data_IF_180767639571
#
_entry.id   IF_180767639571
#
_cell.length_a   1.000
_cell.length_b   1.000
_cell.length_c   1.000
_cell.angle_alpha   90.00
_cell.angle_beta   90.00
_cell.angle_gamma   90.00
#
_symmetry.space_group_name_H-M   'P 1'
#
loop_
_entity.id
_entity.type
_entity.pdbx_description
1 polymer ?
#
# COMPACT_ATOMS: atom_id res chain seq x y z
N UNK A 1 -15.04 31.79 -6.44
CA UNK A 1 -15.94 32.17 -5.47
C UNK A 1 -17.27 30.72 -5.05
N UNK A 2 -17.63 29.94 -5.96
CA UNK A 2 -18.45 29.14 -6.29
C UNK A 2 -18.23 27.61 -5.72
N UNK A 3 -17.01 27.45 -5.71
CA UNK A 3 -16.25 25.96 -4.95
C UNK A 3 -16.25 25.87 -3.35
N UNK A 4 -16.05 27.29 -2.76
CA UNK A 4 -15.55 28.01 -1.91
C UNK A 4 -16.91 27.57 -0.66
N UNK A 5 -17.84 27.47 -0.98
CA UNK A 5 -19.11 27.65 -0.79
C UNK A 5 -19.55 25.99 -0.28
N UNK A 6 -19.56 25.52 -1.03
CA UNK A 6 -19.71 24.11 -1.20
C UNK A 6 -18.32 23.54 -0.79
N UNK A 7 -17.21 23.55 -0.87
CA UNK A 7 -16.74 22.48 0.24
C UNK A 7 -16.72 23.35 1.77
N UNK A 8 -17.18 24.42 2.16
CA UNK A 8 -17.75 24.80 3.62
C UNK A 8 -18.68 23.84 3.84
N UNK A 9 -19.72 23.28 2.97
CA UNK A 9 -20.85 22.61 3.20
C UNK A 9 -20.66 21.04 3.25
N UNK A 10 -19.68 20.81 2.88
CA UNK A 10 -19.16 19.13 2.64
C UNK A 10 -18.82 18.56 4.37
N UNK A 11 -17.81 20.16 4.62
CA UNK A 11 -17.06 20.17 5.76
C UNK A 11 -17.51 20.04 7.06
N UNK A 12 -18.91 20.67 6.98
CA UNK A 12 -19.84 21.32 8.04
C UNK A 12 -20.49 19.57 8.24
N UNK A 13 -21.23 19.50 7.01
CA UNK A 13 -22.06 17.99 7.24
C UNK A 13 -21.23 16.78 7.70
N UNK A 14 -19.89 16.81 7.32
CA UNK A 14 -18.23 15.72 7.69
C UNK A 14 -18.64 15.79 8.94
N UNK A 15 -18.01 17.08 9.86
CA UNK A 15 -18.54 16.95 11.28
C UNK A 15 -19.39 16.64 11.67
N UNK A 16 -20.86 17.07 11.18
CA UNK A 16 -21.97 17.08 12.15
C UNK A 16 -22.22 15.25 12.36
N UNK A 17 -21.68 14.80 11.28
CA UNK A 17 -21.57 13.01 10.89
C UNK A 17 -20.83 12.85 12.37
N UNK A 18 -19.52 13.14 12.18
CA UNK A 18 -18.48 12.86 13.31
C UNK A 18 -18.87 13.12 14.55
N UNK A 19 -19.51 14.20 15.16
CA UNK A 19 -20.10 14.47 16.17
C UNK A 19 -21.16 13.49 16.28
N UNK A 20 -21.69 12.82 15.83
CA UNK A 20 -22.47 11.72 16.24
C UNK A 20 -21.78 10.82 16.92
N UNK A 21 -20.79 10.07 16.09
CA UNK A 21 -20.05 9.32 16.47
C UNK A 21 -19.07 9.52 17.89
N UNK A 22 -18.61 10.74 17.74
CA UNK A 22 -18.54 11.50 19.19
C UNK A 22 -19.21 11.50 20.68
N UNK A 23 -20.79 11.72 20.26
CA UNK A 23 -21.55 11.95 21.15
C UNK A 23 -21.66 10.30 21.86
N UNK A 24 -21.00 9.19 21.94
CA UNK A 24 -21.64 7.81 22.06
C UNK A 24 -20.82 8.30 24.04
N UNK A 25 -21.86 6.83 24.17
CA UNK A 25 -21.49 6.93 25.95
C UNK A 25 -20.42 5.84 25.62
N UNK A 26 -19.52 6.25 27.01
CA UNK A 26 -18.47 5.61 26.91
C UNK A 26 -18.44 4.99 28.79
N UNK A 27 -18.45 3.37 28.94
CA UNK A 27 -18.38 3.57 30.57
C UNK A 27 -16.99 4.65 30.93
N UNK A 28 -17.26 4.82 32.31
CA UNK A 28 -16.14 5.50 33.49
C UNK A 28 -14.61 4.30 33.47
N UNK A 29 -14.71 3.04 33.54
CA UNK A 29 -13.32 2.25 33.41
C UNK A 29 -13.05 2.20 31.82
N UNK A 30 -14.13 2.39 30.56
CA UNK A 30 -13.49 1.83 29.26
C UNK A 30 -12.22 2.98 29.21
N UNK A 31 -11.05 2.79 28.09
CA UNK A 31 -9.89 3.59 27.49
C UNK A 31 -10.74 4.36 26.16
N UNK A 32 -10.36 5.42 25.97
CA UNK A 32 -10.53 6.09 24.79
C UNK A 32 -9.68 5.61 23.83
N UNK A 33 -10.05 5.37 22.82
CA UNK A 33 -9.00 4.82 21.76
C UNK A 33 -7.70 5.79 21.22
N UNK A 34 -6.92 5.03 21.55
CA UNK A 34 -5.39 6.17 20.88
C UNK A 34 -5.52 6.40 19.42
N UNK A 35 -5.14 7.34 18.66
CA UNK A 35 -5.17 7.47 17.46
C UNK A 35 -3.59 8.23 17.56
N UNK A 36 -2.53 7.54 16.43
CA UNK A 36 -1.23 8.40 15.98
C UNK A 36 -1.45 8.88 14.67
N UNK A 37 -1.26 10.15 14.13
CA UNK A 37 -1.31 10.68 13.02
C UNK A 37 0.36 10.63 12.67
N UNK A 38 0.66 10.41 11.39
CA UNK A 38 1.91 10.92 10.81
C UNK A 38 1.40 12.00 9.50
N UNK A 39 1.97 12.92 9.79
CA UNK A 39 1.56 14.09 8.60
C UNK A 39 2.98 14.53 7.91
N UNK A 40 2.99 14.24 6.68
CA UNK A 40 3.93 14.86 5.65
C UNK A 40 3.25 15.84 5.39
N UNK A 41 4.12 17.30 5.93
CA UNK A 41 4.02 18.61 5.77
C UNK A 41 4.37 18.95 4.05
N UNK A 42 5.60 18.31 3.58
CA UNK A 42 6.01 18.60 2.16
C UNK A 42 4.73 18.29 0.77
N UNK A 43 4.28 16.89 1.83
CA UNK A 43 3.65 16.30 0.25
C UNK A 43 2.34 17.13 -0.15
N UNK A 44 1.99 17.18 -1.67
CA UNK A 44 1.42 17.66 -2.37
C UNK A 44 1.76 19.47 -2.60
N UNK A 45 2.92 19.38 -2.58
CA UNK A 45 3.86 20.69 -2.48
C UNK A 45 3.98 21.81 -2.00
N UNK A 46 3.80 21.31 -0.42
CA UNK A 46 3.80 22.14 0.70
C UNK A 46 2.47 22.33 1.44
N UNK A 47 1.39 21.71 0.58
CA UNK A 47 -0.24 21.55 1.23
C UNK A 47 -0.86 21.30 1.94
N UNK A 48 -0.10 20.01 2.10
CA UNK A 48 -0.66 18.94 2.91
C UNK A 48 -0.77 19.14 4.46
N UNK A 49 -0.04 20.18 5.30
CA UNK A 49 -0.28 20.60 6.37
C UNK A 49 -2.17 21.52 6.54
N UNK A 50 -1.84 22.53 5.42
CA UNK A 50 -3.02 23.32 5.35
C UNK A 50 -4.04 22.20 5.02
N UNK A 51 -4.41 21.49 4.08
CA UNK A 51 -5.39 20.28 3.81
C UNK A 51 -5.84 19.68 4.81
N UNK A 52 -4.89 18.92 5.71
CA UNK A 52 -5.30 18.15 6.87
C UNK A 52 -5.95 18.75 7.97
N UNK A 53 -4.91 19.60 8.31
CA UNK A 53 -5.65 20.75 9.30
C UNK A 53 -6.80 21.28 8.91
N UNK A 54 -7.83 21.86 7.86
CA UNK A 54 -8.94 22.69 7.26
C UNK A 54 -9.71 21.61 7.33
N UNK A 55 -9.93 19.52 6.63
CA UNK A 55 -10.50 18.86 6.20
C UNK A 55 -10.56 17.16 6.80
N UNK A 56 -9.72 17.08 7.58
CA UNK A 56 -9.27 15.89 8.65
C UNK A 56 -9.58 16.43 9.95
N UNK A 57 -8.26 16.77 10.73
CA UNK A 57 -8.11 17.23 12.12
C UNK A 57 -9.43 17.69 12.57
N UNK A 58 -10.49 18.50 12.24
CA UNK A 58 -11.54 18.38 12.91
C UNK A 58 -12.20 17.22 13.24
N UNK A 59 -12.86 16.23 11.98
CA UNK A 59 -13.35 15.42 12.34
C UNK A 59 -12.85 13.93 13.12
N UNK A 60 -11.10 14.01 13.18
CA UNK A 60 -10.79 13.21 13.67
C UNK A 60 -11.12 13.58 16.15
N UNK A 61 -10.68 15.07 15.76
CA UNK A 61 -10.79 15.30 16.86
C UNK A 61 -12.47 14.92 17.97
N UNK A 62 -13.30 15.20 16.45
CA UNK A 62 -14.84 15.54 16.83
C UNK A 62 -15.61 13.27 17.28
N UNK A 63 -14.52 12.51 17.03
CA UNK A 63 -14.85 11.27 16.77
C UNK A 63 -14.54 10.76 18.24
N UNK A 64 -14.13 11.29 19.13
CA UNK A 64 -13.58 10.80 20.56
C UNK A 64 -12.65 10.23 20.53
N UNK A 65 -11.76 9.84 20.08
CA UNK A 65 -10.36 9.39 19.56
C UNK A 65 -9.49 10.68 20.79
N UNK A 66 -8.65 9.67 21.01
CA UNK A 66 -7.48 10.67 22.12
C UNK A 66 -6.07 10.91 20.23
N UNK A 67 -6.38 12.06 19.92
CA UNK A 67 -5.68 11.99 18.60
C UNK A 67 -4.27 12.52 19.09
N UNK A 68 -2.88 11.96 18.75
CA UNK A 68 -1.69 12.62 18.48
C UNK A 68 -1.42 12.64 17.09
N UNK A 69 -0.61 13.70 16.56
CA UNK A 69 -0.47 14.28 15.51
C UNK A 69 1.21 14.24 15.72
N UNK A 70 2.12 13.63 14.73
CA UNK A 70 3.07 13.57 14.58
C UNK A 70 3.72 13.65 13.04
N UNK A 71 3.98 15.21 12.88
CA UNK A 71 4.74 15.90 11.61
C UNK A 71 6.37 15.02 11.46
N UNK A 72 5.99 14.82 10.02
CA UNK A 72 7.42 14.07 9.85
C UNK A 72 8.35 15.80 8.97
N UNK A 73 9.88 16.03 9.58
CA UNK A 73 10.25 16.51 8.82
C UNK A 73 11.62 16.63 7.37
N UNK A 74 11.37 15.34 7.64
CA UNK A 74 12.77 14.40 6.61
C UNK A 74 12.03 12.84 6.01
N UNK A 75 12.41 12.51 4.94
CA UNK A 75 12.40 11.24 4.63
C UNK A 75 12.78 10.15 5.42
N UNK A 76 12.28 8.92 5.79
CA UNK A 76 12.56 8.03 6.69
C UNK A 76 12.54 7.71 8.25
N UNK A 77 12.06 9.60 8.72
CA UNK A 77 11.16 10.14 10.11
C UNK A 77 10.71 9.35 10.71
N UNK A 78 9.48 8.87 9.72
CA UNK A 78 8.35 8.18 9.87
C UNK A 78 8.84 6.65 10.48
N UNK A 79 9.32 6.06 9.42
CA UNK A 79 10.18 4.64 9.51
C UNK A 79 10.98 4.67 10.82
N UNK A 80 11.71 5.48 11.55
CA UNK A 80 12.38 5.73 12.19
C UNK A 80 11.72 5.79 13.86
N UNK A 81 10.46 6.86 13.66
CA UNK A 81 9.62 7.12 14.91
C UNK A 81 9.15 5.69 15.21
N UNK A 82 8.25 5.08 13.91
CA UNK A 82 7.56 3.74 14.47
C UNK A 82 8.63 2.68 14.86
N UNK A 83 9.90 2.68 14.95
CA UNK A 83 10.22 1.46 15.27
C UNK A 83 10.80 1.55 17.19
N UNK A 84 10.67 3.02 17.53
CA UNK A 84 10.63 3.52 19.00
C UNK A 84 9.43 3.96 19.56
N UNK A 85 8.24 3.82 18.41
CA UNK A 85 6.84 3.79 18.94
C UNK A 85 6.00 2.95 19.86
N UNK A 86 5.43 3.62 21.03
CA UNK A 86 4.66 2.93 21.94
C UNK A 86 3.27 1.97 20.92
N UNK A 87 2.40 1.27 21.65
CA UNK A 87 1.19 0.65 21.38
C UNK A 87 0.16 1.79 21.26
N UNK A 88 -0.62 1.33 20.21
CA UNK A 88 -1.84 2.52 19.77
C UNK A 88 -2.63 1.31 19.19
N UNK A 89 -4.59 1.96 19.47
CA UNK A 89 -4.91 1.04 18.97
C UNK A 89 -5.56 1.75 17.22
N UNK A 90 -5.00 2.82 16.58
CA UNK A 90 -5.16 3.00 15.58
C UNK A 90 -4.03 3.76 15.06
N UNK A 91 -3.14 3.48 13.81
CA UNK A 91 -1.93 4.64 13.19
C UNK A 91 -2.85 5.14 11.46
N UNK A 92 -2.85 6.48 11.71
CA UNK A 92 -3.24 7.06 10.31
C UNK A 92 -2.03 7.80 9.80
N UNK A 93 -2.08 7.35 8.86
CA UNK A 93 -0.97 8.23 7.76
C UNK A 93 -1.56 9.34 6.36
N UNK A 94 -1.00 10.65 6.50
CA UNK A 94 -1.57 12.05 5.90
C UNK A 94 -0.82 12.43 4.88
N UNK A 95 -0.81 12.03 3.67
CA UNK A 95 0.21 11.95 3.03
C UNK A 95 -0.10 11.95 1.76
N UNK A 96 1.17 10.95 0.70
CA UNK A 96 1.41 10.11 -0.43
C UNK A 96 1.63 8.98 -0.29
N UNK A 97 1.22 8.06 -1.19
CA UNK A 97 1.97 6.20 -1.39
C UNK A 97 3.40 6.56 -0.95
N UNK A 98 4.24 7.41 -0.77
CA UNK A 98 5.53 7.09 -0.37
C UNK A 98 5.58 7.36 1.17
N UNK A 99 4.97 8.27 1.70
CA UNK A 99 4.65 8.47 3.21
C UNK A 99 3.95 7.37 3.70
N UNK A 100 2.96 6.40 3.03
CA UNK A 100 2.43 5.47 3.51
C UNK A 100 3.56 4.19 3.67
N UNK A 101 4.56 4.21 2.88
CA UNK A 101 5.51 3.32 2.33
C UNK A 101 5.82 3.18 3.35
N UNK A 102 6.73 4.16 3.97
CA UNK A 102 7.29 4.41 4.89
C UNK A 102 7.13 3.63 6.50
N UNK A 103 5.46 4.41 6.70
CA UNK A 103 5.03 3.95 8.11
C UNK A 103 4.83 2.43 7.87
N UNK A 104 4.28 1.73 6.65
CA UNK A 104 4.37 0.03 6.27
C UNK A 104 5.56 -0.73 6.88
N UNK A 105 6.52 -0.19 5.97
CA UNK A 105 7.93 -0.34 6.15
C UNK A 105 9.01 -0.44 7.93
N UNK A 106 8.06 0.94 8.56
CA UNK A 106 8.59 1.21 9.90
C UNK A 106 7.62 0.09 10.64
N UNK A 107 6.35 -0.24 10.36
CA UNK A 107 5.29 -0.93 11.35
C UNK A 107 5.83 -2.84 10.92
N UNK A 108 6.17 -2.43 9.87
CA UNK A 108 6.91 -4.32 9.56
C UNK A 108 8.19 -4.86 10.12
N UNK A 109 8.85 -3.77 10.02
CA UNK A 109 10.41 -3.71 10.50
C UNK A 109 10.35 -4.17 12.21
N UNK A 110 9.45 -3.90 12.45
CA UNK A 110 9.85 -3.56 14.21
C UNK A 110 9.59 -5.43 14.65
N UNK A 111 10.84 -5.46 15.45
CA UNK A 111 10.59 -7.11 16.50
C UNK A 111 9.51 -7.43 16.80
N UNK A 112 8.13 -6.46 17.25
CA UNK A 112 6.49 -7.03 17.91
C UNK A 112 5.53 -6.69 16.50
N UNK A 113 6.22 -6.93 15.10
CA UNK A 113 5.22 -6.85 14.26
C UNK A 113 4.16 -7.90 14.09
N UNK A 114 4.27 -8.78 14.67
CA UNK A 114 2.78 -9.37 14.80
C UNK A 114 1.83 -9.04 15.45
N UNK A 115 1.85 -8.21 16.24
CA UNK A 115 1.03 -7.48 17.25
C UNK A 115 0.67 -6.15 16.70
N UNK A 116 1.62 -5.69 15.82
CA UNK A 116 1.29 -3.99 15.06
C UNK A 116 0.98 -4.34 13.84
N UNK A 117 0.96 -5.20 12.90
CA UNK A 117 0.24 -5.57 12.08
C UNK A 117 -1.40 -5.99 12.16
N UNK A 118 -1.31 -6.20 13.40
CA UNK A 118 -2.83 -6.21 13.40
C UNK A 118 -3.82 -4.65 13.87
N UNK A 119 -2.57 -4.01 13.87
CA UNK A 119 -3.45 -2.25 14.20
C UNK A 119 -3.50 -1.78 12.87
N UNK A 120 -4.94 -1.64 13.17
CA UNK A 120 -5.66 -0.68 11.52
C UNK A 120 -4.76 0.53 11.26
N UNK A 121 -4.59 0.71 9.94
CA UNK A 121 -3.79 1.46 9.67
C UNK A 121 -5.33 2.43 8.36
N UNK A 122 -5.49 3.83 9.16
CA UNK A 122 -5.93 4.76 7.90
C UNK A 122 -5.21 5.73 7.09
N UNK A 123 -5.61 5.81 5.90
CA UNK A 123 -4.94 6.65 4.98
C UNK A 123 -5.98 7.80 4.68
N UNK A 124 -5.19 9.17 4.49
CA UNK A 124 -5.70 10.51 4.21
C UNK A 124 -4.69 10.62 2.93
N UNK A 125 -5.48 10.63 1.91
CA UNK A 125 -4.64 10.98 0.83
C UNK A 125 -4.54 11.89 0.01
N UNK A 126 -3.31 13.10 0.80
CA UNK A 126 -3.32 14.34 0.95
C UNK A 126 -2.13 14.76 -0.95
N UNK A 127 -1.52 13.36 -1.46
CA UNK A 127 -1.04 13.83 -2.35
C UNK A 127 -1.66 13.77 -3.72
N UNK A 128 -0.74 13.87 -4.57
CA UNK A 128 -1.98 14.66 -6.33
C UNK A 128 -2.22 13.34 -6.87
N UNK A 129 -1.94 12.35 -6.68
CA UNK A 129 -2.37 11.01 -7.12
C UNK A 129 -2.00 9.99 -5.64
N UNK A 130 -2.80 8.90 -5.68
CA UNK A 130 -2.78 7.42 -5.14
C UNK A 130 -2.86 6.46 -5.59
N UNK A 131 -2.23 5.94 -5.70
CA UNK A 131 -2.91 4.25 -6.09
C UNK A 131 -4.11 3.18 -5.56
N UNK A 132 -3.41 3.12 -3.94
CA UNK A 132 -4.46 3.02 -3.25
C UNK A 132 -5.85 3.56 -2.98
N UNK A 133 -6.16 4.85 -2.77
CA UNK A 133 -7.03 5.62 -2.30
C UNK A 133 -8.05 5.05 -3.55
N UNK A 134 -8.11 4.86 -4.45
CA UNK A 134 -8.94 4.57 -5.22
C UNK A 134 -9.78 3.38 -4.86
N UNK A 135 -8.82 2.14 -4.72
CA UNK A 135 -9.00 0.64 -3.91
C UNK A 135 -10.06 0.92 -3.09
N UNK A 136 -10.08 1.65 -1.96
CA UNK A 136 -10.48 2.08 -0.83
C UNK A 136 -11.36 2.90 -0.46
N UNK A 137 -11.30 3.82 -1.10
CA UNK A 137 -12.53 4.88 -0.86
C UNK A 137 -13.18 5.11 -2.38
N UNK A 138 -14.33 6.23 -2.18
CA UNK A 138 -15.29 6.37 -3.26
C UNK A 138 -14.41 7.09 -4.62
N UNK A 139 -14.66 7.12 -5.68
CA UNK A 139 -14.06 8.07 -6.52
C UNK A 139 -14.94 9.27 -6.07
N UNK A 140 -14.31 10.75 -5.79
CA UNK A 140 -15.01 11.43 -5.88
C UNK A 140 -14.71 13.13 -6.73
N UNK A 141 -15.62 13.85 -7.38
CA UNK A 141 -15.08 14.85 -7.85
C UNK A 141 -14.64 16.48 -7.30
N UNK A 142 -14.08 16.04 -6.08
CA UNK A 142 -13.47 16.97 -5.42
C UNK A 142 -12.71 16.16 -4.53
N UNK A 143 -11.39 16.92 -4.90
CA UNK A 143 -10.65 16.77 -3.49
C UNK A 143 -10.70 16.81 -2.18
N UNK A 144 -11.75 18.03 -1.58
CA UNK A 144 -12.00 17.97 -0.05
C UNK A 144 -12.91 17.09 0.31
N UNK A 145 -14.10 16.61 -0.51
CA UNK A 145 -14.39 15.37 -0.46
C UNK A 145 -14.04 14.44 -0.23
N UNK A 146 -12.86 13.77 -0.73
CA UNK A 146 -12.32 12.62 -1.04
C UNK A 146 -11.27 12.58 0.63
N UNK A 147 -10.76 13.61 0.64
CA UNK A 147 -10.43 13.92 2.23
C UNK A 147 -11.07 13.76 3.26
N UNK A 148 -12.44 14.37 3.42
CA UNK A 148 -13.60 14.06 4.59
C UNK A 148 -13.65 12.53 4.45
N UNK A 149 -14.46 12.18 2.93
CA UNK A 149 -14.79 10.90 3.19
C UNK A 149 -13.61 9.53 3.81
N UNK A 150 -12.45 9.56 2.94
CA UNK A 150 -11.40 9.36 3.64
C UNK A 150 -11.27 9.21 5.07
N UNK A 151 -11.15 10.06 5.50
CA UNK A 151 -11.05 10.34 6.93
C UNK A 151 -12.41 10.00 7.98
N UNK A 152 -13.64 10.01 7.28
CA UNK A 152 -14.62 9.49 7.90
C UNK A 152 -14.57 8.08 8.02
N UNK A 153 -14.57 7.59 7.26
CA UNK A 153 -13.92 6.18 6.81
C UNK A 153 -13.59 5.15 8.18
N UNK A 154 -12.46 6.14 8.36
CA UNK A 154 -11.46 5.86 9.72
C UNK A 154 -12.28 6.03 10.90
N UNK A 155 -13.77 7.01 11.14
CA UNK A 155 -14.02 7.35 12.35
C UNK A 155 -15.05 6.02 12.02
N UNK A 156 -15.41 5.93 11.23
CA UNK A 156 -16.29 4.15 10.72
C UNK A 156 -16.14 3.07 11.41
N UNK A 157 -14.74 2.86 10.92
CA UNK A 157 -14.09 2.11 12.16
C UNK A 157 -13.98 0.39 10.98
N UNK A 158 -14.77 0.70 9.63
CA UNK A 158 -14.92 -0.40 9.07
C UNK A 158 -13.59 -0.88 8.34
N UNK A 159 -12.63 -2.35 8.18
CA UNK A 159 -11.34 -2.44 7.72
C UNK A 159 -11.82 -3.76 6.71
N UNK A 160 -10.44 -3.08 5.91
CA UNK A 160 -10.20 -4.49 5.10
C UNK A 160 -8.57 -5.10 5.24
N UNK A 161 -8.49 -6.31 4.79
CA UNK A 161 -7.36 -6.40 4.97
C UNK A 161 -6.43 -6.46 3.39
N UNK A 162 -5.35 -6.25 3.29
CA UNK A 162 -4.41 -5.93 1.94
C UNK A 162 -3.15 -6.69 2.19
N UNK A 163 -2.59 -6.87 1.11
CA UNK A 163 -1.63 -7.25 0.90
C UNK A 163 0.12 -6.94 0.83
N UNK A 164 1.11 -7.45 1.32
CA UNK A 164 1.83 -6.48 1.58
C UNK A 164 3.13 -6.98 0.40
N UNK A 165 4.01 -6.66 -0.35
CA UNK A 165 5.29 -6.78 -0.99
C UNK A 165 6.64 -6.79 0.07
N UNK A 166 6.81 -7.53 0.05
CA UNK A 166 8.83 -7.55 1.01
C UNK A 166 9.47 -7.47 0.20
N UNK A 167 10.19 -6.43 -0.22
CA UNK A 167 11.53 -6.56 -1.54
C UNK A 167 12.82 -6.00 -0.15
N UNK A 168 13.29 -7.10 -0.34
CA UNK A 168 14.88 -7.51 0.26
C UNK A 168 15.60 -7.35 -0.60
N UNK A 169 16.67 -6.40 -0.36
CA UNK A 169 17.83 -6.53 -0.75
C UNK A 169 19.17 -7.26 -0.37
N UNK A 170 20.35 -7.62 -0.74
CA UNK A 170 21.75 -8.17 -0.42
C UNK A 170 22.01 -7.61 0.88
N UNK A 171 21.92 -6.37 0.76
CA UNK A 171 22.80 -5.86 2.05
C UNK A 171 22.10 -5.24 2.80
N UNK A 172 20.86 -4.61 2.53
CA UNK A 172 19.78 -3.48 2.68
C UNK A 172 18.78 -4.20 3.89
N UNK A 173 18.30 -3.48 4.64
CA UNK A 173 17.03 -3.90 5.38
C UNK A 173 15.68 -4.23 4.40
N UNK A 174 14.59 -5.15 4.77
CA UNK A 174 13.62 -5.42 3.81
C UNK A 174 12.80 -4.31 3.86
N UNK A 175 12.61 -3.54 2.61
CA UNK A 175 11.82 -2.59 2.35
C UNK A 175 10.27 -3.03 1.69
N UNK A 176 8.88 -2.91 2.39
CA UNK A 176 7.67 -3.08 2.51
C UNK A 176 7.13 -2.16 0.96
N UNK A 177 6.60 -2.41 0.13
CA UNK A 177 5.51 -2.19 -0.27
C UNK A 177 4.03 -2.40 -0.67
N UNK A 178 3.41 -1.68 -0.68
CA UNK A 178 1.68 -2.05 -0.82
C UNK A 178 1.26 -2.32 -2.28
N UNK A 179 1.86 -0.91 -3.32
CA UNK A 179 1.51 -0.92 -4.39
C UNK A 179 2.39 -1.93 -5.16
N UNK A 180 3.77 -1.95 -5.49
CA UNK A 180 4.77 -2.81 -6.28
C UNK A 180 5.91 -1.72 -6.19
N UNK A 181 7.18 -2.30 -7.58
CA UNK A 181 8.24 -1.86 -7.75
C UNK A 181 7.97 -1.88 -9.29
N UNK A 182 8.67 -0.76 -9.62
CA UNK A 182 8.85 -0.05 -11.54
C UNK A 182 9.82 -0.08 -11.45
N UNK A 183 10.59 -0.54 -12.93
CA UNK A 183 12.08 -0.52 -13.19
C UNK A 183 11.68 0.21 -14.95
N UNK A 184 12.70 0.45 -15.25
CA UNK A 184 12.77 0.98 -16.29
C UNK A 184 12.17 2.59 -17.22
N UNK A 185 12.23 2.46 -18.31
CA UNK A 185 12.12 3.80 -19.43
C UNK A 185 10.96 4.99 -18.81
N UNK A 186 9.78 3.91 -18.75
CA UNK A 186 8.55 5.26 -18.36
C UNK A 186 8.82 5.82 -17.29
N UNK A 187 9.33 5.01 -15.96
CA UNK A 187 9.61 5.46 -14.74
C UNK A 187 10.23 6.71 -14.75
N UNK A 188 11.32 6.35 -15.55
CA UNK A 188 12.58 7.65 -15.55
C UNK A 188 11.90 8.82 -16.43
N UNK A 189 11.20 8.59 -17.44
CA UNK A 189 10.55 9.70 -18.11
C UNK A 189 9.74 10.23 -17.09
N UNK A 190 8.41 9.44 -16.34
CA UNK A 190 7.80 10.00 -15.09
C UNK A 190 8.56 10.80 -14.21
N UNK A 191 9.95 11.02 -13.22
CA UNK A 191 10.60 11.06 -12.31
C UNK A 191 11.02 12.61 -13.05
N UNK A 192 11.15 13.22 -14.17
CA UNK A 192 12.04 14.29 -15.06
C UNK A 192 10.84 14.93 -15.66
N UNK A 193 9.61 14.21 -15.49
CA UNK A 193 8.66 15.49 -15.80
C UNK A 193 8.51 16.50 -14.49
N UNK A 194 8.88 16.44 -13.32
CA UNK A 194 9.11 17.80 -12.45
C UNK A 194 10.01 18.88 -13.38
N UNK A 195 11.46 18.26 -13.50
CA UNK A 195 12.05 18.87 -14.00
C UNK A 195 11.50 20.22 -15.63
N UNK A 196 10.60 19.50 -15.72
CA UNK A 196 10.23 20.31 -17.05
C UNK A 196 8.73 21.19 -16.60
N UNK A 197 8.85 21.70 -15.16
CA UNK A 197 8.11 22.55 -15.06
C UNK A 197 7.61 23.78 -15.79
N UNK A 198 8.17 24.27 -16.59
CA UNK A 198 8.52 25.72 -17.67
C UNK A 198 8.14 25.11 -18.91
N UNK A 199 7.49 23.50 -18.93
CA UNK A 199 6.33 23.70 -20.07
C UNK A 199 4.67 23.52 -19.98
N UNK A 200 4.36 24.02 -18.66
CA UNK A 200 2.88 23.51 -18.12
C UNK A 200 2.35 22.08 -18.80
N UNK A 201 1.16 22.37 -19.63
CA UNK A 201 0.81 20.88 -19.84
C UNK A 201 1.17 20.08 -20.72
N UNK A 202 2.30 20.59 -21.69
CA UNK A 202 3.20 19.58 -22.37
C UNK A 202 4.17 18.90 -21.61
N UNK A 203 4.90 18.85 -20.47
CA UNK A 203 5.86 18.39 -19.83
C UNK A 203 5.78 16.97 -19.25
N UNK A 204 4.22 16.88 -19.74
CA UNK A 204 4.49 14.91 -19.40
C UNK A 204 4.84 14.29 -21.08
N UNK A 205 4.11 14.64 -21.87
CA UNK A 205 4.77 14.58 -23.30
C UNK A 205 6.04 14.69 -23.85
N UNK A 206 6.68 15.84 -23.02
CA UNK A 206 7.52 16.69 -23.41
C UNK A 206 8.65 15.53 -22.75
N UNK A 207 8.92 15.31 -21.50
CA UNK A 207 9.42 14.61 -20.70
C UNK A 207 9.44 12.90 -21.36
N UNK A 208 9.23 12.17 -22.08
CA UNK A 208 8.76 10.98 -22.75
C UNK A 208 9.89 11.32 -23.88
N UNK A 209 9.13 12.46 -25.00
CA UNK A 209 9.83 12.80 -26.37
C UNK A 209 12.01 13.20 -25.64
N UNK A 210 11.69 13.84 -25.04
CA UNK A 210 13.31 14.20 -24.60
C UNK A 210 14.14 12.94 -24.31
N UNK A 211 13.50 11.99 -23.78
CA UNK A 211 14.15 10.63 -23.19
C UNK A 211 14.19 9.98 -24.44
N UNK A 212 13.65 9.61 -25.32
CA UNK A 212 13.27 9.08 -26.69
C UNK A 212 14.90 9.83 -27.58
N UNK A 213 14.92 11.06 -27.29
CA UNK A 213 15.82 11.72 -28.26
C UNK A 213 17.17 11.55 -27.71
N UNK A 214 17.50 11.32 -26.74
CA UNK A 214 18.45 11.38 -25.94
C UNK A 214 19.15 9.84 -26.29
N UNK A 215 17.98 8.58 -26.42
CA UNK A 215 18.83 7.58 -26.63
C UNK A 215 17.12 6.85 -27.19
N UNK A 216 17.67 5.79 -27.91
CA UNK A 216 16.51 4.79 -28.61
C UNK A 216 17.06 3.16 -29.36
N UNK A 217 16.54 2.60 -28.93
CA UNK A 217 15.78 2.13 -27.93
C UNK A 217 15.99 1.85 -26.38
N UNK A 218 15.66 2.31 -25.31
CA UNK A 218 16.01 2.44 -23.96
C UNK A 218 15.48 0.93 -23.47
N UNK A 219 16.17 -0.30 -24.15
CA UNK A 219 16.29 -1.55 -23.64
C UNK A 219 16.96 -1.86 -22.59
N UNK A 220 16.27 -2.17 -21.20
CA UNK A 220 17.26 -3.08 -19.81
C UNK A 220 16.65 -4.45 -20.24
N UNK A 221 18.18 -4.88 -19.78
CA UNK A 221 18.43 -6.49 -19.83
C UNK A 221 18.07 -7.11 -18.24
N UNK A 222 17.35 -7.90 -17.66
CA UNK A 222 17.56 -8.70 -16.27
C UNK A 222 17.25 -9.98 -16.71
N UNK A 223 17.57 -10.75 -15.76
CA UNK A 223 17.04 -11.87 -15.17
C UNK A 223 15.64 -11.97 -14.00
N UNK A 224 14.81 -12.98 -14.14
CA UNK A 224 13.55 -13.10 -13.50
C UNK A 224 13.68 -14.79 -12.91
N UNK A 225 13.51 -15.03 -11.61
CA UNK A 225 13.47 -16.46 -11.33
C UNK A 225 12.12 -16.47 -10.29
N UNK A 226 10.77 -16.70 -10.37
CA UNK A 226 9.55 -16.57 -10.23
C UNK A 226 9.32 -18.01 -9.71
N UNK A 227 8.28 -18.37 -8.72
CA UNK A 227 7.69 -19.34 -8.13
C UNK A 227 6.30 -19.14 -8.87
N UNK A 228 5.54 -20.13 -9.30
CA UNK A 228 3.66 -20.06 -9.26
C UNK A 228 3.23 -19.72 -7.92
N UNK A 229 1.75 -19.22 -8.21
CA UNK A 229 0.62 -18.81 -7.25
C UNK A 229 0.51 -19.70 -6.37
N UNK A 230 0.29 -19.81 -4.90
CA UNK A 230 0.15 -20.01 -3.90
C UNK A 230 -1.40 -20.28 -3.39
N UNK A 231 -1.97 -21.70 -3.05
CA UNK A 231 -3.19 -21.42 -2.57
C UNK A 231 -3.43 -21.05 -1.58
N UNK A 232 -4.28 -20.47 -1.38
CA UNK A 232 -4.66 -19.62 -0.32
C UNK A 232 -4.98 -20.45 0.86
N UNK A 233 -4.52 -20.50 2.07
CA UNK A 233 -4.90 -21.32 3.33
C UNK A 233 -6.07 -21.19 3.82
N UNK A 234 -6.90 -21.74 4.45
CA UNK A 234 -8.35 -21.59 4.31
C UNK A 234 -8.07 -20.96 5.70
N UNK A 235 -9.19 -19.52 6.02
CA UNK A 235 -9.22 -18.56 6.38
C UNK A 235 -9.21 -18.99 8.12
N UNK A 236 -8.63 -18.36 9.18
CA UNK A 236 -7.97 -18.95 10.47
C UNK A 236 -9.76 -18.00 10.74
N UNK A 237 -10.76 -18.66 11.48
CA UNK A 237 -11.59 -18.12 11.89
C UNK A 237 -10.62 -17.17 13.24
N UNK A 238 -12.03 -15.62 12.82
CA UNK A 238 -12.15 -15.27 13.72
C UNK A 238 -11.78 -15.18 15.40
N UNK A 239 -10.55 -14.99 15.95
CA UNK A 239 -10.10 -14.62 17.23
C UNK A 239 -11.05 -14.63 17.96
N UNK A 240 -12.35 -15.11 18.65
CA UNK A 240 -13.37 -14.50 19.44
C UNK A 240 -12.19 -14.46 21.12
N UNK A 241 -12.75 -13.35 21.47
CA UNK A 241 -11.68 -12.80 22.59
C UNK A 241 -11.97 -13.99 23.15
N UNK A 242 -10.37 -15.14 23.86
CA UNK A 242 -10.52 -16.22 24.40
C UNK A 242 -11.39 -16.19 25.78
N UNK A 243 -12.21 -15.97 25.80
CA UNK A 243 -12.65 -16.56 27.79
C UNK A 243 -11.97 -17.40 28.67
N UNK A 244 -11.06 -17.19 29.31
CA UNK A 244 -10.33 -17.85 30.11
C UNK A 244 -10.89 -19.13 30.44
N UNK A 245 -10.07 -20.55 29.35
CA UNK A 245 -11.03 -21.88 30.07
C UNK A 245 -11.06 -22.39 30.44
N UNK A 246 -11.88 -22.98 31.46
CA UNK A 246 -12.43 -22.94 32.53
C UNK A 246 -11.36 -23.80 33.08
N UNK A 247 -11.06 -24.00 34.82
CA UNK A 247 -9.94 -24.52 35.49
C UNK A 247 -10.17 -25.98 35.31
N UNK A 248 -10.88 -26.96 35.31
CA UNK A 248 -11.29 -27.91 34.34
C UNK A 248 -10.60 -28.15 33.27
N UNK A 249 -10.83 -27.63 32.14
CA UNK A 249 -10.13 -27.29 30.75
C UNK A 249 -8.90 -27.28 30.71
N UNK A 250 -8.08 -26.70 31.77
CA UNK A 250 -6.51 -26.31 31.61
C UNK A 250 -6.14 -27.87 32.36
N UNK A 251 -6.71 -28.08 33.66
CA UNK A 251 -6.25 -29.71 33.94
C UNK A 251 -6.81 -30.66 32.87
N UNK A 252 -7.75 -30.94 32.19
CA UNK A 252 -7.69 -31.81 31.20
C UNK A 252 -6.38 -31.45 30.33
N UNK A 253 -6.30 -30.61 29.56
CA UNK A 253 -5.41 -29.93 28.69
C UNK A 253 -3.95 -30.23 28.79
N UNK A 254 -3.38 -29.69 30.43
CA UNK A 254 -1.99 -30.41 31.15
C UNK A 254 -2.27 -31.89 30.80
N UNK A 255 -3.46 -32.88 31.53
CA UNK A 255 -3.36 -33.80 31.26
C UNK A 255 -3.06 -34.80 30.05
N UNK A 256 -3.84 -33.72 29.08
CA UNK A 256 -3.33 -34.63 27.73
C UNK A 256 -2.11 -34.33 27.12
N UNK A 257 -1.44 -33.52 27.30
CA UNK A 257 0.30 -33.36 26.99
C UNK A 257 1.00 -34.42 27.85
N UNK A 258 0.53 -34.63 28.74
CA UNK A 258 1.42 -35.42 30.14
C UNK A 258 1.53 -36.42 29.24
N UNK A 259 -0.04 -37.25 28.34
CA UNK A 259 0.10 -38.37 27.72
C UNK A 259 0.02 -38.37 26.57
N UNK A 260 0.34 -37.37 25.27
CA UNK A 260 0.93 -36.87 24.26
C UNK A 260 2.50 -37.27 24.22
N UNK A 261 2.67 -38.87 23.53
CA UNK A 261 4.06 -38.31 23.59
C UNK A 261 4.96 -37.39 22.43
N UNK A 262 5.70 -37.22 22.28
CA UNK A 262 6.17 -35.84 21.27
C UNK A 262 6.41 -36.85 19.66
N UNK A 263 5.07 -36.75 19.17
CA UNK A 263 5.75 -36.61 17.97
C UNK A 263 6.28 -35.94 17.70
N UNK A 264 7.24 -36.23 17.06
CA UNK A 264 8.54 -36.24 16.16
C UNK A 264 7.47 -35.45 14.84
N UNK A 265 7.97 -33.71 15.19
CA UNK A 265 7.21 -32.93 14.15
C UNK A 265 6.96 -33.33 12.78
N UNK A 266 5.99 -34.02 12.27
CA UNK A 266 6.26 -34.94 10.70
C UNK A 266 6.79 -33.27 10.05
N UNK A 267 7.63 -33.51 9.52
CA UNK A 267 8.46 -32.21 8.86
C UNK A 267 7.69 -32.36 7.57
N UNK A 268 6.42 -31.72 7.55
CA UNK A 268 5.79 -31.21 6.27
C UNK A 268 7.36 -31.25 4.76
N UNK A 269 6.73 -32.39 3.86
CA UNK A 269 7.89 -32.81 2.62
C UNK A 269 7.40 -32.07 1.60
N UNK A 270 8.43 -30.54 2.50
CA UNK A 270 8.33 -29.77 1.16
C UNK A 270 8.55 -29.77 -0.51
N UNK A 271 6.91 -29.22 -0.99
CA UNK A 271 7.42 -29.98 -2.44
C UNK A 271 8.47 -29.39 -3.18
N UNK A 272 9.23 -30.09 -4.06
CA UNK A 272 10.32 -29.03 -4.23
C UNK A 272 9.96 -28.36 -4.88
N UNK A 273 10.17 -26.48 -4.42
CA UNK A 273 9.48 -25.39 -5.32
C UNK A 273 10.37 -25.57 -6.61
N UNK A 274 9.63 -25.09 -7.75
CA UNK A 274 10.17 -25.13 -8.96
C UNK A 274 9.72 -23.67 -9.76
N UNK A 275 11.61 -23.38 -9.53
CA UNK A 275 11.69 -21.70 -9.82
C UNK A 275 12.17 -21.81 -11.21
N UNK A 276 11.18 -20.68 -11.99
CA UNK A 276 11.27 -20.73 -13.42
C UNK A 276 12.30 -19.20 -13.50
N UNK A 277 13.13 -19.69 -14.26
CA UNK A 277 13.77 -18.45 -15.01
C UNK A 277 13.48 -18.21 -15.92
N UNK A 278 13.68 -16.78 -16.53
CA UNK A 278 13.49 -16.16 -17.32
C UNK A 278 14.29 -14.77 -17.48
N UNK A 279 15.20 -15.11 -18.65
CA UNK A 279 15.62 -13.77 -19.58
C UNK A 279 14.77 -12.88 -20.20
N UNK A 280 14.98 -11.67 -19.72
CA UNK A 280 14.30 -10.70 -20.08
C UNK A 280 14.89 -9.35 -20.85
N UNK A 281 14.54 -8.72 -21.71
CA UNK A 281 14.64 -7.56 -22.75
C UNK A 281 13.53 -6.16 -22.30
N UNK A 282 13.10 -5.60 -21.67
CA UNK A 282 12.08 -4.73 -21.42
C UNK A 282 12.43 -3.34 -21.48
N UNK A 283 11.13 -2.75 -22.03
CA UNK A 283 11.57 -1.21 -22.01
C UNK A 283 11.12 -0.94 -20.14
N UNK A 284 10.24 -1.71 -19.48
CA UNK A 284 9.84 -1.42 -18.31
C UNK A 284 9.35 -2.83 -17.29
N UNK A 285 10.09 -3.28 -16.30
CA UNK A 285 9.19 -3.87 -15.72
C UNK A 285 8.44 -3.36 -14.87
N UNK A 286 7.06 -3.96 -14.45
CA UNK A 286 6.69 -3.87 -12.86
C UNK A 286 6.41 -5.36 -12.17
N UNK A 287 6.41 -5.16 -10.94
CA UNK A 287 6.03 -6.40 -10.00
C UNK A 287 4.50 -5.12 -8.97
N UNK A 288 3.45 -5.81 -9.28
CA UNK A 288 2.53 -5.06 -8.88
C UNK A 288 1.51 -6.30 -7.71
N UNK A 289 1.18 -5.53 -6.33
CA UNK A 289 0.14 -6.34 -6.15
C UNK A 289 -1.52 -6.39 -6.43
N UNK A 290 -2.41 -7.37 -6.35
CA UNK A 290 -3.84 -6.82 -6.78
C UNK A 290 -4.28 -6.21 -5.82
N UNK A 291 -3.93 -5.03 -4.48
CA UNK A 291 -4.16 -4.17 -4.04
C UNK A 291 -5.25 -3.24 -4.57
N UNK A 292 -5.02 -3.25 -6.04
CA UNK A 292 -5.50 -1.78 -7.20
C UNK A 292 -7.09 -3.13 -7.57
N UNK A 293 -6.99 -4.57 -7.29
CA UNK A 293 -8.55 -5.33 -8.04
C UNK A 293 -8.52 -6.35 -6.94
N UNK A 294 -9.17 -5.88 -5.92
CA UNK A 294 -9.46 -6.72 -4.81
C UNK A 294 -10.22 -7.51 -4.84
N UNK A 295 -9.80 -9.33 -5.07
CA UNK A 295 -10.88 -10.45 -5.38
C UNK A 295 -10.87 -11.31 -3.99
N UNK A 296 -12.12 -11.10 -3.28
CA UNK A 296 -12.11 -11.51 -1.89
C UNK A 296 -12.58 -13.61 -2.51
N UNK A 297 -12.57 -13.90 -3.86
CA UNK A 297 -13.38 -15.48 -4.00
C UNK A 297 -12.13 -15.86 -4.10
N UNK A 298 -10.82 -15.24 -4.81
CA UNK A 298 -9.94 -15.67 -5.66
C UNK A 298 -9.69 -16.97 -4.68
N UNK A 299 -9.21 -18.25 -5.40
CA UNK A 299 -8.80 -19.60 -4.19
C UNK A 299 -7.16 -19.30 -4.54
N UNK A 300 -6.54 -18.08 -5.22
CA UNK A 300 -4.92 -18.56 -5.02
C UNK A 300 -4.35 -16.53 -4.68
N UNK A 301 -3.63 -16.41 -3.47
CA UNK A 301 -2.62 -15.15 -3.59
C UNK A 301 -1.06 -15.39 -4.06
N UNK A 302 -0.86 -14.00 -5.29
CA UNK A 302 -0.60 -14.13 -6.26
C UNK A 302 -0.22 -12.23 -6.31
N UNK A 303 1.06 -12.03 -7.07
CA UNK A 303 1.48 -10.62 -7.40
C UNK A 303 1.77 -10.70 -9.05
N UNK A 304 1.49 -9.86 -9.42
CA UNK A 304 1.70 -9.48 -11.19
C UNK A 304 2.92 -9.08 -11.73
N UNK A 305 3.50 -9.77 -12.45
CA UNK A 305 5.07 -9.77 -13.27
C UNK A 305 4.40 -9.16 -14.50
N UNK A 306 4.17 -7.68 -14.66
CA UNK A 306 3.89 -7.55 -16.37
C UNK A 306 5.35 -6.80 -16.68
N UNK A 307 5.42 -7.28 -18.06
CA UNK A 307 6.81 -7.30 -18.79
C UNK A 307 6.54 -6.27 -19.92
N UNK A 308 7.16 -4.96 -20.31
CA UNK A 308 6.25 -4.35 -21.19
C UNK A 308 7.92 -4.54 -22.74
N UNK A 309 7.01 -4.82 -23.57
CA UNK A 309 7.90 -5.11 -24.86
C UNK A 309 9.08 -4.26 -24.98
N UNK A 310 10.25 -4.61 -26.13
CA UNK A 310 10.56 -3.80 -26.15
C UNK A 310 10.71 -3.31 -27.60
N UNK A 311 9.85 -3.83 -28.77
CA UNK A 311 9.52 -3.31 -29.75
C UNK A 311 8.15 -2.11 -30.32
N UNK A 312 8.07 -1.65 -29.15
CA UNK A 312 7.17 -0.31 -29.02
C UNK A 312 7.66 0.79 -29.74
N UNK A 313 6.72 1.21 -30.39
CA UNK A 313 7.62 2.58 -31.22
C UNK A 313 7.73 4.16 -30.49
N UNK A 314 8.32 4.72 -31.18
CA UNK A 314 8.56 6.37 -30.17
C UNK A 314 7.42 6.68 -30.15
N UNK A 315 6.46 6.92 -30.89
CA UNK A 315 5.26 7.41 -31.14
C UNK A 315 4.12 7.03 -29.70
N UNK A 316 4.16 5.45 -29.60
CA UNK A 316 3.49 5.01 -28.63
C UNK A 316 4.01 5.15 -27.48
N UNK A 317 5.27 4.89 -27.19
CA UNK A 317 5.97 5.19 -26.03
C UNK A 317 5.44 6.47 -25.56
N UNK A 318 5.60 7.68 -26.23
CA UNK A 318 4.60 9.09 -25.61
C UNK A 318 3.74 9.14 -25.28
N UNK A 319 2.65 8.51 -26.12
CA UNK A 319 1.12 8.56 -26.09
C UNK A 319 1.21 7.76 -24.82
N UNK A 320 1.24 6.63 -24.74
CA UNK A 320 1.63 5.07 -23.66
C UNK A 320 1.76 6.50 -22.34
N UNK A 321 3.22 6.13 -22.26
CA UNK A 321 3.84 6.88 -20.85
C UNK A 321 3.31 8.29 -20.69
N UNK A 322 2.52 9.44 -21.12
CA UNK A 322 1.80 10.00 -21.06
C UNK A 322 0.45 9.84 -20.10
N UNK A 323 -0.29 8.91 -20.64
CA UNK A 323 -0.98 8.12 -19.70
C UNK A 323 -0.58 7.28 -18.88
N UNK A 324 0.04 6.86 -19.01
CA UNK A 324 0.38 5.79 -17.66
C UNK A 324 0.95 6.45 -16.44
N UNK A 325 1.61 7.66 -16.80
CA UNK A 325 1.89 8.65 -15.43
C UNK A 325 0.59 8.92 -14.74
N UNK A 326 -0.64 9.23 -15.77
CA UNK A 326 -1.73 9.45 -14.93
C UNK A 326 -2.58 8.19 -14.22
N UNK A 327 -2.59 6.95 -14.97
CA UNK A 327 -3.16 5.71 -14.88
C UNK A 327 -2.22 4.35 -15.10
N UNK A 328 -1.15 4.40 -13.75
CA UNK A 328 -0.10 3.35 -14.08
C UNK A 328 -0.44 2.30 -14.20
N UNK A 329 -1.98 1.56 -14.13
CA UNK A 329 -2.36 0.17 -14.45
C UNK A 329 -2.51 0.13 -15.94
N UNK A 330 -2.20 1.23 -16.83
CA UNK A 330 -1.91 1.44 -18.56
C UNK A 330 -0.95 0.35 -19.04
N UNK A 331 -0.79 -0.89 -19.91
CA UNK A 331 -0.18 -1.33 -20.45
C UNK A 331 0.01 -1.32 -21.70
N UNK A 332 1.41 -1.15 -22.19
CA UNK A 332 1.73 -1.55 -23.89
C UNK A 332 0.84 -2.85 -24.61
N UNK A 333 0.72 -2.77 -25.81
CA UNK A 333 0.01 -3.96 -26.32
C UNK A 333 1.10 -4.83 -26.33
N UNK A 334 1.02 -6.22 -26.45
CA UNK A 334 1.84 -7.00 -25.93
C UNK A 334 2.90 -7.65 -24.81
N UNK A 335 2.26 -6.55 -23.96
CA UNK A 335 2.80 -7.19 -22.53
C UNK A 335 2.62 -8.27 -22.20
N UNK A 336 3.29 -8.68 -21.61
CA UNK A 336 3.69 -10.10 -20.66
C UNK A 336 3.10 -9.96 -19.04
N UNK A 337 1.98 -10.70 -18.92
CA UNK A 337 1.69 -10.36 -17.29
C UNK A 337 1.76 -12.08 -17.00
N UNK A 338 2.58 -12.28 -15.76
CA UNK A 338 2.70 -13.38 -15.28
C UNK A 338 2.17 -13.77 -13.55
N UNK A 339 1.84 -14.52 -13.41
CA UNK A 339 1.47 -14.62 -12.01
C UNK A 339 2.49 -15.34 -10.99
N UNK A 340 2.83 -14.33 -9.99
CA UNK A 340 3.83 -15.30 -9.51
C UNK A 340 3.75 -15.26 -7.59
N UNK A 341 4.23 -16.35 -6.83
CA UNK A 341 4.18 -15.79 -4.89
C UNK A 341 5.32 -14.99 -4.59
N UNK A 342 6.38 -15.69 -4.99
CA UNK A 342 7.88 -15.30 -4.85
C UNK A 342 9.03 -14.62 -6.29
N UNK A 343 9.15 -14.02 -6.12
CA UNK A 343 10.54 -14.07 -7.27
C UNK A 343 11.83 -13.35 -7.13
N UNK A 344 12.73 -13.56 -7.64
CA UNK A 344 13.86 -12.84 -7.26
C UNK A 344 14.48 -12.25 -9.25
N UNK A 345 14.79 -10.82 -8.56
CA UNK A 345 15.36 -10.06 -10.11
C UNK A 345 16.75 -9.42 -9.98
N UNK A 346 17.41 -10.22 -10.83
CA UNK A 346 19.02 -10.29 -11.28
C UNK A 346 18.84 -8.96 -11.99
N UNK A 347 19.48 -7.69 -11.37
CA UNK A 347 19.65 -6.67 -12.57
C UNK A 347 21.17 -6.35 -12.56
N UNK A 348 21.82 -5.96 -13.72
CA UNK A 348 23.50 -5.91 -13.64
C UNK A 348 23.92 -5.05 -12.90
N UNK A 349 25.05 -4.62 -13.00
CA UNK A 349 25.31 -3.53 -12.37
C UNK A 349 25.55 -1.82 -12.80
N UNK A 350 24.99 -1.25 -12.16
CA UNK A 350 24.79 0.29 -12.98
C UNK A 350 23.48 0.41 -13.32
N UNK A 351 22.43 -0.41 -13.50
CA UNK A 351 21.49 -0.84 -13.90
C UNK A 351 20.19 0.78 -13.49
N UNK A 352 20.90 1.51 -13.31
CA UNK A 352 19.59 2.58 -12.35
C UNK A 352 19.37 2.57 -11.32
N UNK A 353 17.88 3.09 -11.29
CA UNK A 353 16.90 3.24 -10.04
C UNK A 353 15.77 2.19 -10.19
N UNK A 354 15.21 2.21 -9.08
CA UNK A 354 13.87 1.49 -9.08
C UNK A 354 12.79 2.70 -8.68
N UNK A 355 11.68 2.36 -9.11
CA UNK A 355 10.84 2.81 -8.05
C UNK A 355 9.87 1.89 -7.11
N UNK A 356 9.37 2.16 -5.71
CA UNK A 356 8.94 1.50 -4.99
C UNK A 356 7.80 2.40 -3.96
N UNK A 357 6.65 2.42 -4.60
CA UNK A 357 5.58 3.33 -4.22
C UNK A 357 5.49 4.78 -4.58
N UNK A 358 6.42 5.22 -5.68
CA UNK A 358 6.71 6.03 -5.89
C UNK A 358 7.43 7.11 -5.41
N UNK A 359 8.62 5.99 -4.57
CA UNK A 359 9.82 6.79 -4.07
C UNK A 359 11.04 6.06 -4.82
N UNK A 360 12.27 6.35 -4.95
CA UNK A 360 13.43 6.31 -5.64
C UNK A 360 14.64 5.33 -4.95
N UNK A 361 14.90 4.07 -5.30
CA UNK A 361 15.79 3.09 -4.76
C UNK A 361 16.77 3.06 -5.67
N UNK A 362 18.09 2.53 -5.47
CA UNK A 362 19.13 2.19 -6.04
C UNK A 362 19.08 1.10 -6.67
N UNK A 363 18.99 0.11 -8.12
CA UNK A 363 18.59 -0.77 -8.41
C UNK A 363 19.67 -1.76 -8.33
N UNK A 364 19.42 -3.16 -7.52
CA UNK A 364 20.35 -3.93 -6.95
C UNK A 364 19.39 -5.00 -7.06
N UNK A 365 20.25 -6.42 -7.15
CA UNK A 365 19.68 -7.53 -7.17
C UNK A 365 18.39 -7.83 -5.38
N UNK A 366 17.43 -8.00 -6.08
CA UNK A 366 16.26 -8.34 -5.28
C UNK A 366 15.67 -9.53 -5.00
N UNK A 367 14.95 -9.89 -3.75
CA UNK A 367 14.30 -10.93 -3.96
C UNK A 367 13.18 -10.19 -2.91
N UNK A 368 11.76 -10.39 -3.78
CA UNK A 368 10.55 -10.50 -3.66
C UNK A 368 9.78 -11.30 -3.26
N UNK A 369 8.32 -10.82 -1.88
CA UNK A 369 8.06 -11.80 -1.38
C UNK A 369 6.35 -11.26 -1.20
N UNK A 370 5.33 -11.90 -1.70
CA UNK A 370 4.15 -11.55 -1.22
C UNK A 370 4.08 -12.12 0.18
N UNK A 371 3.28 -10.83 1.28
CA UNK A 371 2.77 -11.18 2.36
C UNK A 371 0.93 -10.90 1.80
N UNK A 372 0.22 -11.61 1.73
CA UNK A 372 -1.05 -12.13 1.29
C UNK A 372 -1.68 -11.05 3.46
N UNK A 373 -2.60 -10.26 2.99
CA UNK A 373 -3.55 -9.84 3.99
C UNK A 373 -2.69 -9.46 5.43
N UNK A 374 -1.80 -9.19 5.23
CA UNK A 374 -0.30 -8.69 5.94
C UNK A 374 -1.45 -7.12 7.47
N UNK A 375 -1.83 -6.42 6.63
CA UNK A 375 -2.12 -5.53 7.14
C UNK A 375 -3.91 -5.33 6.98
N UNK A 376 -4.59 -4.11 8.28
CA UNK A 376 -5.17 -4.16 7.41
C UNK A 376 -5.90 -2.61 7.97
N UNK A 377 -6.56 -2.65 6.78
CA UNK A 377 -6.49 -0.71 6.13
C UNK A 377 -8.25 -0.50 6.20
N UNK A 378 -8.65 0.63 6.85
CA UNK A 378 -9.75 1.28 6.62
C UNK A 378 -10.20 2.02 5.45
N UNK A 379 -11.60 1.25 5.25
CA UNK A 379 -12.15 1.76 3.79
C UNK A 379 -13.29 2.02 4.00
N UNK A 380 -13.93 2.73 3.18
CA UNK A 380 -15.57 3.10 2.55
C UNK A 380 -16.29 1.89 2.87
N UNK A 381 -17.21 2.15 3.92
CA UNK A 381 -18.36 0.74 3.82
C UNK A 381 -18.79 0.38 2.25
N UNK A 382 -19.08 1.61 1.57
CA UNK A 382 -20.09 0.98 0.10
C UNK A 382 -18.81 0.23 -0.52
N UNK A 383 -17.60 0.53 -0.45
CA UNK A 383 -16.58 0.05 -1.15
C UNK A 383 -16.17 -1.63 -0.64
N UNK A 384 -16.32 -1.82 1.09
CA UNK A 384 -16.39 -2.93 1.61
C UNK A 384 -17.80 -3.97 1.00
N UNK A 385 -18.98 -3.20 0.88
CA UNK A 385 -20.15 -4.04 0.10
C UNK A 385 -19.67 -4.47 -1.37
N UNK A 386 -19.47 -3.42 -2.32
CA UNK A 386 -18.50 -3.87 -3.21
C UNK A 386 -17.42 -5.17 -3.56
N UNK A 387 -16.64 -5.02 -2.62
CA UNK A 387 -15.90 -6.01 -3.03
C UNK A 387 -16.35 -7.63 -2.43
N UNK A 388 -17.07 -7.48 -1.29
CA UNK A 388 -17.89 -8.80 -1.36
C UNK A 388 -19.25 -9.15 -2.11
N UNK A 389 -19.70 -7.88 -2.62
CA UNK A 389 -21.05 -8.11 -3.28
C UNK A 389 -20.59 -8.52 -5.29
N UNK A 390 -19.16 -8.87 -5.12
CA UNK A 390 -18.89 -9.17 -6.66
C UNK A 390 -18.81 -10.51 -6.71
N UNK A 391 -19.73 -11.35 -6.97
CA UNK A 391 -18.95 -12.52 -7.40
C UNK A 391 -18.48 -12.15 -8.92
N UNK A 392 -17.69 -12.71 -9.62
CA UNK A 392 -16.81 -13.15 -10.52
C UNK A 392 -17.76 -13.26 -11.41
N UNK A 393 -17.82 -12.07 -12.45
CA UNK A 393 -18.03 -12.55 -13.86
C UNK A 393 -16.40 -13.23 -14.72
#
# INVERSE_FOLDING_TARGET
MENTDSDNLLRRAACQEAQVFGNQLIPPNAQVKKATVFLNPAACKGKARTLFEKNAAPILHLSGMDVTIVKTDYEGQAKKLLELMENTDVIIVAGGDGTLQEVVTGVLRRTDEATFSKIPIGFIPLGETSSLSHTLFAESGNKVQHITDATLAIVKGETVPLDVLQIKGEKEQPVFAMTGLRWGSFRDAGVKVSKYWYLGPLKIKAAHFFSTLKEWPQTHQASISYTGPTERPPSEPEETPVQRPSLYRRILRRLASYWAQPQDALSQEVSPEVWKDVQLSTIELSITTRNNQLDPTSKEDFLNICIEPDTISKGDFITIGSRKVRNPKLHAEGTECLQASRCTLLVPEGAGSFSIDSEEYEAMPVEVKLLPRKLQFFCDPRKREQMLASPTQ
#
